data_IF_996912429337
#
_entry.id   IF_996912429337
#
_cell.length_a   1.000
_cell.length_b   1.000
_cell.length_c   1.000
_cell.angle_alpha   90.00
_cell.angle_beta   90.00
_cell.angle_gamma   90.00
#
_symmetry.space_group_name_H-M   'P 1'
#
loop_
_entity.id
_entity.type
_entity.pdbx_description
1 polymer ?
#
# COMPACT_ATOMS: atom_id res chain seq x y z
N UNK A 1 -4.13 -12.50 -16.30
CA UNK A 1 -3.47 -13.98 -15.70
C UNK A 1 -1.76 -13.28 -15.38
N UNK A 2 -0.94 -13.01 -14.77
CA UNK A 2 -0.10 -12.77 -14.54
C UNK A 2 0.53 -14.12 -13.72
N UNK A 3 1.15 -15.17 -14.46
CA UNK A 3 2.56 -16.03 -13.81
C UNK A 3 2.57 -15.85 -12.52
N UNK A 4 2.39 -16.99 -11.42
CA UNK A 4 2.88 -16.49 -10.31
C UNK A 4 4.43 -16.86 -10.44
N UNK A 5 5.16 -15.35 -10.31
CA UNK A 5 6.53 -15.41 -9.91
C UNK A 5 7.22 -16.57 -9.19
N UNK A 6 8.49 -16.81 -9.14
CA UNK A 6 8.90 -17.47 -8.35
C UNK A 6 8.76 -16.74 -6.46
N UNK A 7 8.87 -18.20 -5.68
CA UNK A 7 8.27 -17.80 -4.57
C UNK A 7 9.38 -17.25 -3.74
N UNK A 8 10.17 -16.26 -4.21
CA UNK A 8 10.48 -15.24 -3.81
C UNK A 8 10.56 -13.67 -3.83
N UNK A 9 9.99 -13.75 -4.82
CA UNK A 9 9.10 -12.04 -5.29
C UNK A 9 8.53 -11.88 -4.00
N UNK A 10 7.98 -10.46 -4.46
CA UNK A 10 7.57 -9.69 -2.73
C UNK A 10 6.36 -9.45 -2.75
N UNK A 11 5.45 -10.43 -2.71
CA UNK A 11 4.03 -9.98 -2.63
C UNK A 11 3.55 -8.60 -2.58
N UNK A 12 4.11 -7.61 -1.59
CA UNK A 12 4.16 -6.48 -1.40
C UNK A 12 5.57 -5.63 -1.39
N UNK A 13 4.97 -4.27 -2.13
CA UNK A 13 5.91 -3.62 -2.01
C UNK A 13 5.56 -1.93 -1.17
N UNK A 14 6.58 -1.52 -0.14
CA UNK A 14 6.53 -0.41 0.29
C UNK A 14 7.08 1.00 -0.39
N UNK A 15 6.53 1.89 -0.72
CA UNK A 15 7.46 2.95 -1.35
C UNK A 15 6.60 4.19 -0.24
N UNK A 16 8.01 4.99 0.25
CA UNK A 16 7.51 5.91 1.20
C UNK A 16 8.44 7.44 0.55
N UNK A 17 7.36 8.30 0.80
CA UNK A 17 8.12 10.02 0.14
C UNK A 17 7.78 10.69 2.01
N UNK A 18 8.85 10.87 2.60
CA UNK A 18 9.15 10.85 4.10
C UNK A 18 9.02 12.58 3.65
N UNK A 19 7.54 13.33 4.31
CA UNK A 19 7.81 15.04 4.01
C UNK A 19 8.28 15.21 5.44
N UNK A 20 9.77 16.20 4.83
CA UNK A 20 10.44 16.45 5.95
C UNK A 20 10.08 18.20 5.28
N UNK A 21 10.10 18.82 6.40
CA UNK A 21 9.95 20.25 7.01
C UNK A 21 8.80 20.96 6.79
N UNK A 22 8.46 21.04 5.15
CA UNK A 22 6.82 21.82 4.58
C UNK A 22 6.04 20.79 3.10
N UNK A 23 6.48 19.67 3.04
CA UNK A 23 5.75 18.19 2.28
C UNK A 23 5.26 17.58 2.97
N UNK A 24 3.83 17.49 1.88
CA UNK A 24 2.92 16.50 2.54
C UNK A 24 3.39 14.99 2.82
N UNK A 25 3.91 14.27 3.63
CA UNK A 25 4.74 13.13 3.62
C UNK A 25 3.54 12.19 3.14
N UNK A 26 3.70 11.08 2.82
CA UNK A 26 2.84 9.81 2.18
C UNK A 26 3.83 8.64 2.15
N UNK A 27 2.85 7.21 2.27
CA UNK A 27 3.40 5.87 2.13
C UNK A 27 2.09 5.26 1.36
N UNK A 28 3.19 4.25 0.70
CA UNK A 28 2.36 3.11 -0.59
C UNK A 28 2.54 1.91 -0.32
N UNK A 29 0.96 1.03 0.26
CA UNK A 29 1.35 -0.26 -0.20
C UNK A 29 0.53 -0.71 -1.15
N UNK A 30 1.66 -1.83 -2.26
CA UNK A 30 0.99 -2.44 -3.21
C UNK A 30 1.21 -3.65 -2.81
N UNK A 31 -0.26 -4.42 -2.85
CA UNK A 31 0.08 -5.93 -2.55
C UNK A 31 -0.82 -6.35 -3.90
N UNK A 32 -0.32 -7.47 -4.75
CA UNK A 32 -0.78 -7.95 -6.27
C UNK A 32 -1.56 -6.67 -6.81
N UNK A 33 -2.84 -6.52 -6.68
CA UNK A 33 -3.55 -5.88 -7.73
C UNK A 33 -4.04 -4.18 -7.07
N UNK A 34 -4.18 -4.83 -5.42
CA UNK A 34 -4.64 -3.19 -4.61
C UNK A 34 -3.26 -2.46 -4.43
N UNK A 35 -3.39 -1.02 -4.59
CA UNK A 35 -2.76 -0.18 -4.67
C UNK A 35 -3.20 1.07 -3.23
N UNK A 36 -2.53 0.95 -1.79
CA UNK A 36 -3.23 1.52 -0.73
C UNK A 36 -2.31 3.40 -0.76
N UNK A 37 -2.61 4.24 -0.33
CA UNK A 37 -1.89 5.60 -0.32
C UNK A 37 -2.49 6.03 1.22
N UNK A 38 -1.80 6.42 2.11
CA UNK A 38 -1.81 7.45 2.98
C UNK A 38 -1.08 8.42 3.27
N UNK A 39 -1.79 9.57 3.62
CA UNK A 39 -0.65 10.69 4.09
C UNK A 39 -0.68 10.84 5.12
N UNK A 40 0.48 11.30 5.73
CA UNK A 40 0.68 11.31 7.46
C UNK A 40 0.24 12.38 7.87
N UNK A 41 -0.81 13.06 7.31
CA UNK A 41 -1.00 14.50 8.08
C UNK A 41 -2.64 14.42 7.44
N UNK A 42 -3.86 14.11 7.09
CA UNK A 42 -4.72 14.21 6.63
C UNK A 42 -5.69 13.10 6.68
N UNK A 43 -5.73 12.18 7.42
CA UNK A 43 -6.31 11.12 7.62
C UNK A 43 -6.99 10.65 6.59
N UNK A 44 -6.32 10.28 5.37
CA UNK A 44 -6.89 10.36 3.97
C UNK A 44 -5.93 9.19 3.15
N UNK A 45 -7.09 8.52 2.45
CA UNK A 45 -6.30 7.18 1.54
C UNK A 45 -6.61 7.58 0.48
N UNK A 46 -5.98 7.21 -0.59
CA UNK A 46 -6.28 6.47 -1.78
C UNK A 46 -6.41 5.39 -1.70
N UNK A 47 -7.60 4.08 -2.65
CA UNK A 47 -7.17 3.05 -2.80
C UNK A 47 -7.30 2.61 -3.70
N UNK A 48 -6.69 2.17 -5.12
CA UNK A 48 -7.00 1.66 -6.60
C UNK A 48 -6.81 0.01 -6.81
N UNK A 49 -7.73 -0.23 -7.48
CA UNK A 49 -7.79 -1.29 -7.90
C UNK A 49 -6.93 -1.17 -9.65
N UNK A 50 -5.30 -1.93 -9.45
CA UNK A 50 -5.14 -1.98 -10.58
C UNK A 50 -5.24 -2.98 -11.67
N UNK A 51 -6.17 -4.11 -11.46
CA UNK A 51 -6.67 -4.72 -12.39
C UNK A 51 -7.40 -4.30 -13.02
N UNK A 52 -8.59 -3.40 -12.96
CA UNK A 52 -9.72 -2.78 -13.33
C UNK A 52 -9.54 -0.84 -13.91
N UNK A 53 -8.78 -0.75 -13.07
CA UNK A 53 -8.11 0.92 -13.24
C UNK A 53 -6.50 1.28 -13.13
N UNK A 54 -5.36 0.50 -14.35
CA UNK A 54 -4.32 0.20 -13.84
C UNK A 54 -3.55 1.85 -14.23
N UNK A 55 -4.31 3.16 -14.49
CA UNK A 55 -3.90 4.35 -14.17
C UNK A 55 -4.23 4.83 -13.27
N UNK A 56 -4.72 4.33 -11.89
CA UNK A 56 -4.91 5.19 -10.67
C UNK A 56 -6.10 6.45 -10.71
N UNK A 57 -6.96 6.36 -11.55
CA UNK A 57 -7.82 7.08 -12.00
C UNK A 57 -8.93 7.40 -11.15
N UNK A 58 -9.30 6.46 -10.20
CA UNK A 58 -10.58 6.44 -9.37
C UNK A 58 -10.50 5.60 -8.22
N UNK A 59 -10.14 6.40 -6.87
CA UNK A 59 -10.06 6.51 -5.94
C UNK A 59 -11.05 5.77 -5.66
N UNK A 60 -10.75 4.66 -4.57
CA UNK A 60 -12.45 3.90 -4.16
C UNK A 60 -12.29 3.98 -2.49
N UNK A 61 -11.71 4.61 -2.00
CA UNK A 61 -11.82 5.22 -0.13
C UNK A 61 -12.78 5.99 -0.47
N UNK A 62 -13.51 6.49 -0.74
CA UNK A 62 -14.58 7.23 -0.74
C UNK A 62 -15.82 6.45 -0.24
N UNK A 63 -15.45 4.97 -0.89
CA UNK A 63 -16.66 3.80 -0.77
C UNK A 63 -16.69 2.70 0.58
N UNK A 64 -17.44 3.26 1.43
CA UNK A 64 -17.40 2.65 3.17
C UNK A 64 -17.45 1.24 2.60
N UNK A 65 -17.52 0.64 1.58
CA UNK A 65 -17.87 -0.90 1.67
C UNK A 65 -15.98 -1.56 1.18
N UNK A 66 -15.05 -0.87 0.71
CA UNK A 66 -13.75 -0.72 1.03
C UNK A 66 -12.81 -0.57 2.47
N UNK A 67 -13.24 -0.10 3.21
CA UNK A 67 -12.98 0.40 4.76
C UNK A 67 -12.35 -0.88 5.19
N UNK A 68 -12.89 -2.18 5.37
CA UNK A 68 -12.11 -3.60 5.67
C UNK A 68 -10.49 -3.76 4.97
N UNK A 69 -10.91 -3.70 3.57
CA UNK A 69 -9.58 -3.57 2.69
C UNK A 69 -8.62 -2.71 2.63
N UNK A 70 -9.23 -1.03 3.23
CA UNK A 70 -8.10 -0.31 3.70
C UNK A 70 -7.21 -0.48 4.59
N UNK A 71 -8.24 -1.11 6.24
CA UNK A 71 -7.64 -1.50 7.57
C UNK A 71 -6.45 -2.56 7.28
N UNK A 72 -7.09 -3.19 6.44
CA UNK A 72 -5.95 -4.69 6.57
C UNK A 72 -4.24 -4.27 5.56
N UNK A 73 -4.89 -3.30 4.23
CA UNK A 73 -3.48 -2.68 3.79
C UNK A 73 -2.77 -1.80 4.59
N UNK A 74 -3.56 -1.20 5.45
CA UNK A 74 -2.63 0.05 6.02
C UNK A 74 -2.04 -1.06 7.37
N UNK A 75 -2.76 -2.05 7.87
CA UNK A 75 -1.89 -2.49 9.52
C UNK A 75 -0.57 -2.94 8.22
N UNK A 76 -0.70 -3.76 7.38
CA UNK A 76 0.36 -4.13 6.67
C UNK A 76 1.58 -3.00 6.58
N UNK A 77 0.67 -1.84 5.46
CA UNK A 77 1.85 -0.93 5.63
C UNK A 77 2.56 -0.21 6.83
N UNK A 78 1.97 -0.55 7.94
CA UNK A 78 2.35 -0.07 8.98
C UNK A 78 3.29 -0.92 9.58
N UNK A 79 3.05 -2.17 9.09
CA UNK A 79 4.55 -3.62 10.01
C UNK A 79 5.59 -3.22 8.77
N UNK A 80 5.55 -2.94 7.60
CA UNK A 80 6.20 -2.46 6.84
C UNK A 80 7.24 -1.68 7.58
N UNK A 81 6.59 -0.15 7.46
CA UNK A 81 7.46 0.87 8.04
C UNK A 81 8.50 0.84 8.91
N UNK A 82 7.93 0.01 10.01
CA UNK A 82 8.44 -0.58 11.55
C UNK A 82 8.96 -2.05 11.29
N UNK A 83 9.50 -2.34 10.01
CA UNK A 83 10.27 -3.91 10.15
C UNK A 83 11.67 -3.57 9.63
N UNK A 84 12.34 -4.16 9.72
CA UNK A 84 14.02 -4.67 8.94
C UNK A 84 14.39 -5.82 9.12
N UNK A 85 15.54 -6.06 8.14
CA UNK A 85 16.34 -7.22 8.12
C UNK A 85 15.47 -8.57 7.73
N UNK A 86 15.22 -9.35 8.79
CA UNK A 86 14.33 -10.40 8.58
C UNK A 86 13.18 -10.69 8.52
N UNK A 87 12.84 -9.66 9.05
CA UNK A 87 11.25 -9.23 9.98
C UNK A 87 10.50 -8.40 8.68
N UNK A 88 11.24 -7.77 8.65
CA UNK A 88 10.75 -7.24 6.69
C UNK A 88 10.50 -7.97 6.01
N UNK A 89 11.55 -8.76 5.89
CA UNK A 89 11.39 -10.09 4.61
C UNK A 89 10.21 -11.04 4.66
N UNK A 90 9.63 -10.84 6.09
CA UNK A 90 8.47 -12.01 6.24
C UNK A 90 7.55 -11.14 5.81
N UNK A 91 7.43 -9.93 5.99
CA UNK A 91 6.62 -9.16 6.31
C UNK A 91 5.70 -8.44 4.50
N UNK A 92 7.12 -8.48 3.69
CA UNK A 92 6.92 -8.64 2.07
C UNK A 92 6.63 -10.10 1.44
N UNK A 93 6.45 -11.02 1.92
CA UNK A 93 5.71 -11.98 1.37
C UNK A 93 4.20 -12.28 1.71
#
# INVERSE_FOLDING_TARGET
HLGMGPAYWRARVLAEQPGRGVEMGWALIREGDKKLIRFDHEDEFELYDLASDPYELDSLAKDPSYGPEISDLDAKLEALRHASGATLRTAEL
#
